data_IF_441716025478
#
_entry.id   IF_441716025478
#
_cell.length_a   1.000
_cell.length_b   1.000
_cell.length_c   1.000
_cell.angle_alpha   90.00
_cell.angle_beta   90.00
_cell.angle_gamma   90.00
#
_symmetry.space_group_name_H-M   'P 1'
#
loop_
_entity.id
_entity.type
_entity.pdbx_description
1 polymer ?
#
# COMPACT_ATOMS: atom_id res chain seq x y z
N UNK A 1 7.69 2.92 5.33
CA UNK A 1 8.96 3.57 4.42
C UNK A 1 8.42 5.25 4.60
N UNK A 2 9.12 5.98 4.77
CA UNK A 2 8.66 7.75 5.06
C UNK A 2 9.29 8.57 4.21
N UNK A 3 8.88 9.14 3.83
CA UNK A 3 9.39 10.21 3.14
C UNK A 3 10.43 11.26 3.56
N UNK A 4 11.34 11.47 2.63
CA UNK A 4 12.67 11.98 3.65
C UNK A 4 12.15 13.96 3.80
N UNK A 5 11.27 14.09 2.36
CA UNK A 5 10.73 15.51 2.59
C UNK A 5 9.43 15.26 1.79
N UNK A 6 8.29 15.47 2.83
CA UNK A 6 6.49 15.51 2.26
C UNK A 6 6.60 17.13 1.65
N UNK A 7 6.06 16.83 0.47
CA UNK A 7 5.34 17.72 -0.76
C UNK A 7 3.89 18.10 0.03
N UNK A 8 3.63 19.12 -0.53
CA UNK A 8 1.77 19.89 -0.23
C UNK A 8 1.02 18.81 -0.77
N UNK A 9 -0.05 18.98 -0.86
CA UNK A 9 -1.24 18.57 -2.11
C UNK A 9 -1.06 19.01 -3.24
N UNK A 10 -1.57 18.30 -4.36
CA UNK A 10 -0.97 18.49 -5.80
C UNK A 10 -1.48 20.12 -6.46
N UNK A 11 -3.20 20.86 -5.76
CA UNK A 11 -3.20 21.72 -5.78
C UNK A 11 -2.41 23.07 -4.95
N UNK A 12 -1.91 22.92 -4.47
CA UNK A 12 -1.02 23.79 -3.81
C UNK A 12 0.75 23.92 -4.17
N UNK A 13 0.62 22.34 -5.30
CA UNK A 13 1.75 22.47 -5.64
C UNK A 13 2.54 23.45 -6.35
N UNK A 14 2.23 24.78 -6.75
CA UNK A 14 2.53 26.03 -7.21
C UNK A 14 3.56 26.61 -5.66
N UNK A 15 3.42 26.28 -4.90
CA UNK A 15 4.12 26.87 -3.46
C UNK A 15 5.09 26.12 -3.97
N UNK A 16 5.67 25.10 -4.47
CA UNK A 16 7.07 24.48 -3.97
C UNK A 16 7.91 25.10 -5.30
N UNK A 17 7.72 25.94 -6.01
CA UNK A 17 8.12 26.29 -7.67
C UNK A 17 8.32 24.61 -8.34
N UNK A 18 9.56 24.98 -8.54
CA UNK A 18 10.54 23.85 -9.12
C UNK A 18 11.32 22.65 -8.22
N UNK A 19 10.68 22.90 -6.86
CA UNK A 19 11.53 22.06 -5.69
C UNK A 19 10.86 21.26 -5.21
N UNK A 20 11.27 19.61 -6.14
CA UNK A 20 10.55 18.70 -5.42
C UNK A 20 11.37 17.41 -5.03
N UNK A 21 11.59 16.75 -3.55
CA UNK A 21 12.38 16.30 -3.15
C UNK A 21 11.67 14.61 -3.98
N UNK A 22 12.77 13.42 -4.61
CA UNK A 22 12.69 12.11 -5.33
C UNK A 22 13.24 11.03 -4.43
N UNK A 23 12.86 10.21 -3.55
CA UNK A 23 12.76 9.20 -3.00
C UNK A 23 13.19 8.01 -3.57
N UNK A 24 14.17 8.03 -4.06
CA UNK A 24 14.16 6.00 -4.58
C UNK A 24 14.89 5.11 -3.53
N UNK A 25 13.72 4.54 -3.73
CA UNK A 25 13.72 2.93 -3.24
C UNK A 25 14.19 1.70 -3.70
N UNK A 26 15.08 0.79 -3.54
CA UNK A 26 15.42 -0.02 -4.30
C UNK A 26 13.64 -1.44 -4.49
N UNK A 27 13.72 -1.70 -5.78
CA UNK A 27 11.97 -2.62 -6.05
C UNK A 27 12.75 -4.16 -6.48
N UNK A 28 13.34 -4.98 -5.52
CA UNK A 28 14.51 -6.09 -6.20
C UNK A 28 13.21 -7.16 -6.34
N UNK A 29 13.85 -8.73 -6.79
CA UNK A 29 12.69 -9.77 -7.60
C UNK A 29 12.61 -10.31 -5.88
N UNK A 30 11.14 -10.44 -5.90
CA UNK A 30 9.95 -11.12 -4.78
C UNK A 30 9.79 -9.83 -4.34
N UNK A 31 10.16 -8.67 -4.01
CA UNK A 31 9.42 -7.51 -3.31
C UNK A 31 7.63 -7.33 -3.83
N UNK A 32 6.88 -6.69 -3.33
CA UNK A 32 5.37 -6.21 -3.19
C UNK A 32 5.06 -4.90 -2.38
N UNK A 33 5.02 -4.45 -3.39
CA UNK A 33 4.79 -2.65 -2.83
C UNK A 33 3.14 -2.50 -2.95
N UNK A 34 2.57 -1.90 -2.08
CA UNK A 34 1.20 -1.84 -1.78
C UNK A 34 0.79 0.02 -1.61
N UNK A 35 0.13 0.58 -3.10
CA UNK A 35 0.09 1.88 -3.06
C UNK A 35 -1.75 2.00 -2.57
N UNK A 36 -2.02 3.34 -1.65
CA UNK A 36 -3.25 3.70 -1.02
C UNK A 36 -3.21 4.78 -1.08
N UNK A 37 -4.51 5.45 -0.86
CA UNK A 37 -5.10 6.67 -0.10
C UNK A 37 -5.47 6.54 0.93
N UNK A 38 -5.69 7.19 1.55
CA UNK A 38 -6.10 7.69 3.59
C UNK A 38 -7.00 6.85 3.62
N UNK A 39 -8.23 6.41 2.79
CA UNK A 39 -8.92 6.31 2.89
C UNK A 39 -9.13 4.67 3.33
N UNK A 40 -7.59 3.81 2.85
CA UNK A 40 -7.41 2.96 3.61
C UNK A 40 -6.92 2.61 4.85
N UNK A 41 -5.91 3.42 5.43
CA UNK A 41 -4.96 3.63 6.31
C UNK A 41 -6.38 4.44 7.69
N UNK A 42 -6.73 5.48 7.07
CA UNK A 42 -8.03 6.08 8.25
C UNK A 42 -9.16 5.15 8.23
N UNK A 43 -9.44 4.02 7.99
CA UNK A 43 -11.02 3.39 8.30
C UNK A 43 -10.68 2.76 9.87
N UNK A 44 -11.83 3.32 10.22
CA UNK A 44 -12.19 3.17 11.42
C UNK A 44 -12.38 1.51 12.00
N UNK A 45 -12.37 1.05 13.55
CA UNK A 45 -12.68 -0.37 13.87
C UNK A 45 -13.77 0.67 14.63
N UNK A 46 -14.11 -0.27 15.60
CA UNK A 46 -15.27 -0.25 16.37
C UNK A 46 -15.08 0.63 17.65
N UNK A 47 -14.12 0.72 18.01
CA UNK A 47 -13.71 2.06 19.09
C UNK A 47 -13.20 3.40 18.34
N UNK A 48 -13.12 3.44 17.37
CA UNK A 48 -12.58 4.68 16.18
C UNK A 48 -11.29 4.34 15.85
N UNK A 49 -10.74 3.64 16.39
CA UNK A 49 -9.30 3.38 15.78
C UNK A 49 -8.81 3.10 14.52
N UNK A 50 -8.16 3.42 13.84
CA UNK A 50 -7.26 3.03 12.20
C UNK A 50 -7.41 2.09 12.44
N UNK A 51 -7.32 1.49 11.44
CA UNK A 51 -6.97 0.08 10.51
C UNK A 51 -5.27 -0.09 10.71
N UNK A 52 -5.10 -1.20 11.04
CA UNK A 52 -3.55 -1.13 11.39
C UNK A 52 -2.60 -1.69 10.41
N UNK A 53 -2.91 -1.35 9.02
CA UNK A 53 -2.24 -1.20 8.03
C UNK A 53 -0.88 -2.08 7.38
N UNK A 54 0.51 -1.03 8.70
CA UNK A 54 1.33 -2.00 8.28
C UNK A 54 1.99 -3.15 9.04
N UNK A 55 1.05 -3.67 10.35
CA UNK A 55 0.98 -4.93 11.00
C UNK A 55 0.24 -5.75 10.29
N UNK A 56 -1.18 -5.08 9.78
CA UNK A 56 -1.61 -5.98 8.74
C UNK A 56 -0.74 -6.60 7.44
N UNK A 57 -0.02 -5.99 6.75
CA UNK A 57 0.53 -6.22 5.78
C UNK A 57 2.21 -7.20 6.00
N UNK A 58 2.57 -7.21 7.00
CA UNK A 58 3.26 -7.66 7.56
C UNK A 58 3.25 -9.36 7.69
N UNK A 59 1.84 -9.77 7.90
CA UNK A 59 1.32 -10.59 7.98
C UNK A 59 0.77 -11.23 6.64
N UNK A 60 0.85 -10.67 5.79
CA UNK A 60 0.54 -11.45 4.33
C UNK A 60 1.43 -12.37 3.46
N UNK A 61 2.49 -11.92 3.57
CA UNK A 61 3.59 -12.53 2.67
C UNK A 61 3.78 -12.55 1.35
N UNK A 62 4.41 -13.36 0.83
CA UNK A 62 4.59 -12.99 -1.03
C UNK A 62 3.33 -13.67 -1.24
N UNK A 63 2.37 -12.87 -2.04
CA UNK A 63 1.09 -13.39 -2.54
C UNK A 63 0.86 -12.61 -4.20
N UNK A 64 -0.41 -13.19 -4.76
CA UNK A 64 -0.42 -12.24 -5.60
C UNK A 64 -1.19 -11.30 -5.93
N UNK A 65 -1.08 -10.30 -6.41
CA UNK A 65 -1.44 -8.83 -6.10
C UNK A 65 -2.99 -8.56 -5.96
N UNK A 66 -3.76 -9.83 -6.96
CA UNK A 66 -4.98 -9.52 -6.35
C UNK A 66 -5.67 -9.93 -5.39
N UNK A 67 -5.15 -11.44 -4.91
CA UNK A 67 -5.08 -12.26 -3.92
C UNK A 67 -5.08 -11.27 -2.58
N UNK A 68 -4.02 -10.78 -2.01
CA UNK A 68 -3.80 -9.50 -1.44
C UNK A 68 -4.96 -8.40 -1.27
N UNK A 69 -5.49 -7.47 -2.74
CA UNK A 69 -6.65 -6.61 -2.66
C UNK A 69 -7.43 -7.28 -2.35
N UNK A 70 -8.11 -8.26 -2.83
CA UNK A 70 -9.07 -8.57 -2.36
C UNK A 70 -8.99 -9.16 -0.64
N UNK A 71 -8.31 -9.49 -0.30
CA UNK A 71 -7.93 -9.60 1.28
C UNK A 71 -7.80 -8.08 2.17
N UNK A 72 -7.36 -7.31 1.54
CA UNK A 72 -7.52 -6.03 1.83
C UNK A 72 -9.15 -5.88 2.73
N UNK A 73 -9.52 -5.56 0.89
CA UNK A 73 -11.00 -5.01 0.91
C UNK A 73 -11.78 -6.00 2.02
N UNK A 74 -11.84 -7.33 1.62
CA UNK A 74 -12.28 -8.14 3.06
C UNK A 74 -12.20 -7.83 4.48
N UNK A 75 -10.70 -7.20 4.88
CA UNK A 75 -10.47 -6.86 6.47
C UNK A 75 -10.74 -5.75 6.68
N UNK A 76 -10.80 -4.43 5.62
CA UNK A 76 -11.16 -2.92 5.49
C UNK A 76 -12.78 -3.13 6.05
N UNK A 77 -13.79 -4.04 5.71
CA UNK A 77 -15.04 -4.31 5.69
C UNK A 77 -15.16 -4.82 6.92
N UNK A 78 -14.32 -5.64 6.77
CA UNK A 78 -14.62 -6.80 8.32
C UNK A 78 -14.17 -5.57 9.82
N UNK A 79 -13.35 -4.82 9.75
CA UNK A 79 -12.81 -4.01 10.38
C UNK A 79 -13.97 -2.93 10.81
N UNK A 80 -14.38 -2.40 9.80
CA UNK A 80 -15.16 -1.05 10.07
C UNK A 80 -16.94 -1.51 10.33
N UNK A 81 -17.21 -2.93 10.66
CA UNK A 81 -18.39 -2.99 10.61
C UNK A 81 -19.62 -3.24 9.55
N UNK A 82 -18.38 -3.29 8.32
CA UNK A 82 -19.36 -3.61 6.95
C UNK A 82 -19.42 -2.40 6.30
N UNK A 83 -19.34 -1.20 6.70
CA UNK A 83 -19.27 0.35 5.47
C UNK A 83 -17.81 0.83 6.05
N UNK A 84 -17.10 1.18 4.84
CA UNK A 84 -16.61 2.48 4.59
C UNK A 84 -16.55 3.52 4.24
N UNK A 85 -16.87 4.92 5.04
CA UNK A 85 -17.08 5.85 5.27
C UNK A 85 -16.22 6.90 4.29
N UNK A 86 -15.09 6.45 3.64
CA UNK A 86 -14.64 7.00 2.85
C UNK A 86 -14.23 6.55 1.52
N UNK A 87 -13.38 7.05 0.11
CA UNK A 87 -13.23 6.51 -1.32
C UNK A 87 -11.87 5.70 -0.17
N UNK A 88 -12.08 4.13 -0.66
CA UNK A 88 -10.81 3.10 -0.63
C UNK A 88 -10.37 3.14 -2.35
N UNK A 89 -9.04 3.03 -2.38
CA UNK A 89 -7.99 2.85 -3.53
C UNK A 89 -6.95 1.96 -2.87
N UNK A 90 -6.44 1.49 -3.81
CA UNK A 90 -5.40 0.73 -3.52
C UNK A 90 -4.82 0.38 -4.63
N UNK A 91 -3.65 -0.03 -5.02
CA UNK A 91 -2.78 -0.87 -6.41
C UNK A 91 -1.73 -1.38 -5.48
N UNK A 92 -1.51 -3.01 -5.78
CA UNK A 92 -0.80 -3.70 -5.37
C UNK A 92 0.33 -4.28 -6.97
N UNK A 93 1.54 -4.13 -6.75
CA UNK A 93 2.21 -4.44 -7.40
C UNK A 93 3.66 -5.08 -7.08
N UNK A 94 3.75 -6.26 -7.83
CA UNK A 94 4.98 -7.24 -7.49
C UNK A 94 5.84 -7.51 -8.64
N UNK A 95 7.01 -7.75 -7.88
CA UNK A 95 8.26 -7.90 -9.00
C UNK A 95 8.69 -9.61 -8.50
N UNK A 96 8.28 -10.17 -9.94
CA UNK A 96 8.31 -11.52 -10.05
C UNK A 96 9.98 -12.09 -9.23
N UNK A 97 9.79 -13.09 -8.00
CA UNK A 97 11.42 -13.71 -8.16
C UNK A 97 12.02 -14.16 -9.29
N UNK A 98 13.11 -13.80 -9.81
CA UNK A 98 13.88 -14.35 -10.71
C UNK A 98 14.18 -16.69 -10.45
N UNK A 99 13.34 -16.63 -11.15
CA UNK A 99 13.41 -18.03 -10.92
C UNK A 99 14.23 -18.81 -12.01
N UNK A 100 15.08 -18.87 -11.35
CA UNK A 100 16.48 -19.62 -12.09
C UNK A 100 16.13 -20.86 -13.01
N UNK A 101 16.32 -20.72 -14.21
CA UNK A 101 16.20 -21.82 -15.12
C UNK A 101 16.45 -23.03 -14.32
N UNK A 102 15.23 -24.18 -14.19
CA UNK A 102 16.04 -25.41 -13.95
C UNK A 102 16.08 -26.04 -15.32
N UNK A 103 17.28 -26.14 -15.88
CA UNK A 103 17.34 -27.20 -16.56
C UNK A 103 17.75 -28.81 -15.96
N UNK A 104 16.77 -29.55 -16.44
CA UNK A 104 16.75 -30.85 -16.09
C UNK A 104 18.33 -31.49 -16.75
N UNK A 105 19.02 -31.91 -15.75
CA UNK A 105 20.21 -32.88 -16.62
C UNK A 105 19.52 -34.17 -16.86
#
# INVERSE_FOLDING_TARGET
LDPTAPSPPLHLAALLGDHYCVDTVAFTPGDQLLLYTDGVSETRGRTGEFFPLPDWMRRQGPRPPRELLDRLHQDLLHYSGGRLNDDVAALAVRRPSTQAPEYPV
#
